data_IF_300742476956
#
_entry.id   IF_300742476956
#
_cell.length_a   1.000
_cell.length_b   1.000
_cell.length_c   1.000
_cell.angle_alpha   90.00
_cell.angle_beta   90.00
_cell.angle_gamma   90.00
#
_symmetry.space_group_name_H-M   'P 1'
#
loop_
_entity.id
_entity.type
_entity.pdbx_description
1 polymer ?
#
# COMPACT_ATOMS: atom_id res chain seq x y z
N UNK A 1 10.90 48.42 44.41
CA UNK A 1 11.22 48.31 43.23
C UNK A 1 11.86 47.39 42.51
N UNK A 2 11.21 46.38 41.90
CA UNK A 2 11.84 45.65 40.65
C UNK A 2 12.46 46.05 39.51
N UNK A 3 13.38 46.45 38.83
CA UNK A 3 13.57 46.60 37.78
C UNK A 3 13.34 45.29 36.86
N UNK A 4 12.46 45.60 35.91
CA UNK A 4 12.13 44.18 35.03
C UNK A 4 13.17 44.44 34.13
N UNK A 5 13.79 43.35 33.58
CA UNK A 5 14.87 44.10 32.68
C UNK A 5 14.23 44.22 31.04
N UNK A 6 15.25 45.59 30.73
CA UNK A 6 14.69 45.87 29.18
C UNK A 6 15.22 44.56 28.06
N UNK A 7 14.11 43.87 27.42
CA UNK A 7 14.23 43.21 26.58
C UNK A 7 15.05 44.00 25.23
N UNK A 8 16.23 43.77 25.28
CA UNK A 8 16.76 44.61 24.05
C UNK A 8 17.03 43.32 22.75
N UNK A 9 15.86 43.94 21.83
CA UNK A 9 15.73 43.01 20.86
C UNK A 9 16.68 42.89 19.77
N UNK A 10 18.01 43.88 19.93
CA UNK A 10 18.81 42.82 18.88
C UNK A 10 20.06 42.22 19.40
N UNK A 11 19.87 42.04 20.78
CA UNK A 11 20.79 40.67 21.77
C UNK A 11 19.95 39.59 21.91
N UNK A 12 18.42 39.68 21.46
CA UNK A 12 17.68 38.38 21.12
C UNK A 12 18.14 38.05 19.91
N UNK A 13 17.74 39.38 18.53
CA UNK A 13 18.64 38.71 17.35
C UNK A 13 19.98 38.03 17.27
N UNK A 14 20.99 38.40 18.45
CA UNK A 14 21.98 37.99 18.05
C UNK A 14 22.31 36.73 18.61
N UNK A 15 21.34 36.57 19.79
CA UNK A 15 21.66 34.93 20.10
C UNK A 15 21.05 34.34 19.16
N UNK A 16 20.00 34.24 18.42
CA UNK A 16 19.11 33.39 17.75
C UNK A 16 19.49 33.25 16.53
N UNK A 17 20.55 34.48 15.86
CA UNK A 17 21.43 34.20 15.10
C UNK A 17 22.76 33.12 15.33
N UNK A 18 23.51 33.02 16.58
CA UNK A 18 24.20 32.05 17.27
C UNK A 18 23.54 31.32 17.28
N UNK A 19 22.62 30.87 17.43
CA UNK A 19 21.99 29.70 17.94
C UNK A 19 21.79 28.61 16.79
N UNK A 20 21.02 29.61 15.63
CA UNK A 20 20.90 28.90 14.34
C UNK A 20 22.10 28.97 13.85
N UNK A 21 23.19 29.52 13.76
CA UNK A 21 24.37 28.79 13.17
C UNK A 21 24.77 27.15 13.81
N UNK A 22 24.89 27.55 15.31
CA UNK A 22 25.26 26.50 15.85
C UNK A 22 24.88 24.74 15.48
N UNK A 23 23.51 25.41 15.43
CA UNK A 23 22.47 24.15 15.01
C UNK A 23 22.60 23.64 13.83
N UNK A 24 22.63 24.58 12.77
CA UNK A 24 23.26 23.91 11.11
C UNK A 24 24.34 23.73 11.10
N UNK A 25 25.71 24.01 12.22
CA UNK A 25 26.76 23.52 12.48
C UNK A 25 27.02 21.85 12.88
N UNK A 26 26.33 21.84 13.95
CA UNK A 26 26.06 20.48 14.07
C UNK A 26 24.71 19.49 13.25
N UNK A 27 24.08 19.81 12.90
CA UNK A 27 23.36 19.08 11.87
C UNK A 27 24.23 18.63 11.01
N UNK A 28 25.15 19.55 10.03
CA UNK A 28 26.26 18.81 9.04
C UNK A 28 27.12 18.53 9.40
N UNK A 29 27.69 18.24 10.89
CA UNK A 29 28.07 17.51 11.48
C UNK A 29 27.84 15.83 11.61
N UNK A 30 26.58 15.94 11.98
CA UNK A 30 26.00 14.76 12.21
C UNK A 30 25.29 14.16 11.21
N UNK A 31 25.43 14.66 9.79
CA UNK A 31 24.25 14.31 8.67
C UNK A 31 24.95 14.78 7.31
N UNK A 32 26.15 14.35 7.15
CA UNK A 32 26.79 14.84 6.12
C UNK A 32 25.80 14.50 4.80
N UNK A 33 25.25 13.62 4.35
CA UNK A 33 23.99 13.67 3.17
C UNK A 33 22.92 14.40 2.96
N UNK A 34 22.71 15.10 4.49
CA UNK A 34 21.80 16.57 4.41
C UNK A 34 22.31 17.81 3.60
N UNK A 35 23.64 17.51 3.80
CA UNK A 35 24.33 19.02 2.89
C UNK A 35 24.00 19.09 1.43
N UNK A 36 23.64 17.72 0.68
CA UNK A 36 23.21 17.66 -0.38
C UNK A 36 21.98 18.45 -1.06
N UNK A 37 21.04 18.18 0.10
CA UNK A 37 19.20 18.25 0.62
C UNK A 37 19.22 19.48 0.68
N UNK A 38 19.91 20.38 1.56
CA UNK A 38 19.59 21.99 2.01
C UNK A 38 20.63 22.98 0.79
N UNK A 39 21.57 22.47 -0.31
CA UNK A 39 22.45 23.12 -0.84
C UNK A 39 20.93 23.36 -2.37
N UNK A 40 19.94 22.40 -2.16
CA UNK A 40 19.08 22.44 -3.23
C UNK A 40 17.96 23.21 -2.70
N UNK A 41 17.70 23.74 -1.47
CA UNK A 41 16.82 24.60 -1.01
C UNK A 41 17.12 26.21 -1.08
N UNK A 42 18.75 26.33 -0.66
CA UNK A 42 18.75 27.75 -0.71
C UNK A 42 18.58 28.51 -1.71
N UNK A 43 18.09 27.49 -3.05
CA UNK A 43 17.87 28.89 -4.72
C UNK A 43 16.29 29.34 -4.76
N UNK A 44 15.66 28.78 -3.76
CA UNK A 44 14.21 29.20 -3.48
C UNK A 44 14.09 30.51 -2.84
N UNK A 45 15.06 31.01 -1.87
CA UNK A 45 15.28 31.98 -0.70
C UNK A 45 15.64 33.24 -1.16
N UNK A 46 16.60 33.51 -2.25
CA UNK A 46 17.36 34.62 -2.56
C UNK A 46 16.27 35.32 -3.72
N UNK A 47 15.15 34.89 -4.17
CA UNK A 47 14.31 35.82 -5.05
C UNK A 47 13.42 36.66 -4.57
N UNK A 48 13.19 36.96 -3.51
CA UNK A 48 12.00 37.47 -2.17
C UNK A 48 12.42 39.34 -1.89
N UNK A 49 13.30 39.40 -2.51
CA UNK A 49 14.47 40.50 -2.16
C UNK A 49 15.13 41.56 -2.87
N UNK A 50 14.67 41.22 -3.70
CA UNK A 50 15.08 42.34 -4.99
C UNK A 50 13.74 43.34 -5.53
N UNK A 51 13.80 44.49 -5.17
CA UNK A 51 13.08 45.54 -5.23
C UNK A 51 13.19 45.46 -7.40
N UNK A 52 12.10 45.53 -8.02
CA UNK A 52 12.16 46.46 -8.93
C UNK A 52 12.81 45.92 -9.97
N UNK A 53 12.26 45.12 -11.20
CA UNK A 53 12.67 45.02 -12.32
C UNK A 53 12.10 44.13 -13.06
N UNK A 54 11.54 44.72 -14.35
CA UNK A 54 10.03 44.27 -15.38
C UNK A 54 10.12 42.65 -15.66
N UNK A 55 9.14 41.88 -15.59
CA UNK A 55 8.96 40.90 -15.80
C UNK A 55 9.31 40.80 -17.47
N UNK A 56 9.75 39.73 -17.67
CA UNK A 56 9.87 39.21 -18.76
C UNK A 56 8.63 37.86 -18.94
N UNK A 57 7.56 38.01 -19.31
CA UNK A 57 6.62 37.19 -19.93
C UNK A 57 7.25 35.94 -20.01
N UNK A 58 7.18 34.79 -18.77
CA UNK A 58 7.70 33.22 -19.10
C UNK A 58 6.47 33.14 -20.08
N UNK A 59 7.01 32.39 -21.42
CA UNK A 59 6.71 31.05 -22.15
C UNK A 59 5.98 30.40 -21.23
N UNK A 60 4.66 30.04 -21.55
CA UNK A 60 4.16 28.73 -21.17
C UNK A 60 4.61 27.64 -21.51
N UNK A 61 5.06 26.76 -20.85
CA UNK A 61 5.17 25.38 -21.46
C UNK A 61 4.06 24.89 -21.53
N UNK A 62 4.64 23.81 -22.70
CA UNK A 62 2.85 23.28 -22.62
C UNK A 62 2.71 22.25 -21.81
N UNK A 63 1.72 22.71 -20.92
CA UNK A 63 0.81 22.04 -19.87
C UNK A 63 1.02 20.28 -20.62
N UNK A 64 2.25 19.69 -19.95
CA UNK A 64 2.07 18.18 -20.55
C UNK A 64 0.54 18.25 -19.37
N UNK A 65 -0.11 17.36 -20.18
CA UNK A 65 -1.42 16.74 -19.51
C UNK A 65 -1.49 16.00 -19.02
N UNK A 66 -1.20 16.44 -17.56
CA UNK A 66 -1.01 14.99 -16.31
C UNK A 66 -2.61 14.38 -15.95
N UNK A 67 -2.50 13.40 -17.37
CA UNK A 67 -4.05 13.17 -17.10
C UNK A 67 -3.81 12.70 -15.80
N UNK A 68 -4.96 13.46 -14.92
CA UNK A 68 -5.63 12.99 -13.07
C UNK A 68 -6.85 11.97 -13.64
N UNK A 69 -6.15 10.87 -13.85
CA UNK A 69 -7.53 9.67 -13.64
C UNK A 69 -8.27 9.85 -12.27
N UNK A 70 -9.47 9.86 -12.73
CA UNK A 70 -10.34 9.98 -11.24
C UNK A 70 -10.04 8.51 -10.96
N UNK A 71 -10.60 7.77 -9.98
CA UNK A 71 -10.53 6.38 -9.44
C UNK A 71 -11.45 5.62 -10.26
N UNK A 72 -12.43 5.84 -10.27
CA UNK A 72 -13.57 5.39 -11.41
C UNK A 72 -12.59 5.14 -12.55
N UNK A 73 -11.85 6.25 -13.23
CA UNK A 73 -10.92 5.95 -14.58
C UNK A 73 -9.91 5.22 -14.28
N UNK A 74 -9.41 4.97 -13.47
CA UNK A 74 -8.13 3.87 -12.58
C UNK A 74 -8.89 2.68 -12.42
N UNK A 75 -10.24 2.53 -11.67
CA UNK A 75 -11.02 0.90 -11.97
C UNK A 75 -11.30 0.92 -13.65
N UNK A 76 -11.18 1.34 -14.03
CA UNK A 76 -12.15 1.28 -15.36
C UNK A 76 -11.17 0.68 -16.34
N UNK A 77 -9.85 1.43 -16.36
CA UNK A 77 -8.73 1.18 -16.75
C UNK A 77 -8.40 -0.18 -16.50
N UNK A 78 -7.78 -0.82 -15.34
CA UNK A 78 -7.37 -1.67 -14.48
C UNK A 78 -8.34 -2.84 -15.43
N UNK A 79 -9.56 -2.92 -14.86
CA UNK A 79 -10.64 -3.68 -15.79
C UNK A 79 -10.45 -4.18 -17.19
N UNK A 80 -10.12 -3.18 -17.97
CA UNK A 80 -10.14 -3.24 -19.43
C UNK A 80 -8.86 -4.21 -19.47
N UNK A 81 -8.08 -3.82 -19.16
CA UNK A 81 -7.17 -4.22 -19.39
C UNK A 81 -6.53 -5.46 -18.71
N UNK A 82 -7.30 -5.94 -17.85
CA UNK A 82 -6.93 -7.38 -17.02
C UNK A 82 -7.89 -8.46 -18.04
N UNK A 83 -9.19 -7.54 -18.60
CA UNK A 83 -10.54 -8.60 -19.55
C UNK A 83 -9.31 -9.04 -20.79
N UNK A 84 -8.33 -8.32 -21.30
CA UNK A 84 -7.08 -8.76 -22.67
C UNK A 84 -6.72 -9.54 -21.95
N UNK A 85 -5.53 -9.64 -20.61
CA UNK A 85 -4.87 -11.07 -20.26
C UNK A 85 -5.54 -11.94 -20.11
N UNK A 86 -6.84 -12.09 -18.74
CA UNK A 86 -7.13 -13.34 -18.41
C UNK A 86 -7.94 -14.18 -19.12
N UNK A 87 -7.91 -15.20 -18.47
CA UNK A 87 -8.74 -16.48 -19.59
C UNK A 87 -10.24 -16.25 -19.07
N UNK A 88 -11.08 -16.62 -19.52
CA UNK A 88 -12.80 -16.17 -19.85
C UNK A 88 -13.28 -17.54 -18.61
N UNK A 89 -12.15 -18.25 -17.52
CA UNK A 89 -12.58 -18.91 -16.79
C UNK A 89 -11.26 -19.04 -15.97
N UNK A 90 -11.63 -19.21 -14.38
CA UNK A 90 -10.28 -19.04 -13.27
C UNK A 90 -9.53 -20.28 -13.85
N UNK A 91 -8.25 -20.09 -13.91
CA UNK A 91 -7.47 -21.34 -14.33
C UNK A 91 -5.82 -20.42 -13.67
N UNK A 92 -4.63 -21.50 -12.91
CA UNK A 92 -3.18 -21.10 -13.68
C UNK A 92 -3.10 -19.87 -14.27
N UNK A 93 -2.38 -19.00 -13.69
CA UNK A 93 -1.93 -17.57 -14.92
C UNK A 93 -0.39 -18.40 -15.49
N UNK A 94 -0.10 -17.98 -16.82
CA UNK A 94 1.00 -18.02 -17.46
C UNK A 94 1.74 -16.93 -17.01
N UNK A 95 3.27 -17.00 -16.66
CA UNK A 95 4.22 -16.42 -15.97
C UNK A 95 4.53 -15.02 -16.87
N UNK A 96 4.15 -14.93 -18.35
CA UNK A 96 3.57 -13.59 -19.13
C UNK A 96 2.77 -12.88 -18.77
N UNK A 97 1.16 -13.83 -18.03
CA UNK A 97 0.35 -13.30 -17.86
C UNK A 97 0.41 -12.29 -16.23
N UNK A 98 0.95 -13.08 -15.67
CA UNK A 98 1.16 -12.74 -14.35
C UNK A 98 2.54 -11.20 -14.18
N UNK A 99 3.66 -11.33 -15.45
CA UNK A 99 4.23 -10.36 -15.64
C UNK A 99 3.56 -8.80 -16.00
N UNK A 100 2.83 -9.47 -16.69
CA UNK A 100 1.99 -8.54 -17.40
C UNK A 100 1.10 -7.67 -16.52
N UNK A 101 0.49 -8.05 -15.64
CA UNK A 101 -0.52 -8.09 -14.72
C UNK A 101 0.47 -7.16 -14.19
N UNK A 102 1.69 -7.40 -13.49
CA UNK A 102 2.81 -7.11 -12.61
C UNK A 102 2.74 -5.59 -12.99
N UNK A 103 3.07 -5.22 -14.48
CA UNK A 103 3.23 -4.26 -15.01
C UNK A 103 2.21 -3.08 -15.20
N UNK A 104 0.82 -3.49 -14.73
CA UNK A 104 -0.17 -3.07 -14.90
C UNK A 104 -0.63 -2.55 -13.55
N UNK A 105 -0.37 -3.51 -13.12
CA UNK A 105 -0.18 -3.02 -11.01
C UNK A 105 0.52 -1.72 -11.06
N UNK A 106 1.69 -2.01 -11.62
CA UNK A 106 2.62 -0.15 -11.31
C UNK A 106 2.36 0.25 -12.26
N UNK A 107 1.65 0.46 -13.35
CA UNK A 107 1.49 1.44 -13.91
C UNK A 107 0.58 2.67 -13.77
N UNK A 108 -0.48 1.61 -13.72
CA UNK A 108 -1.55 1.89 -12.97
C UNK A 108 -1.92 2.77 -11.52
N UNK A 109 -1.25 2.32 -10.41
CA UNK A 109 -1.44 2.08 -9.02
C UNK A 109 -0.05 2.97 -8.69
N UNK A 110 1.35 2.54 -9.31
CA UNK A 110 2.42 2.60 -8.48
C UNK A 110 2.76 1.59 -7.14
N UNK A 111 1.79 0.17 -7.29
CA UNK A 111 1.97 -0.78 -6.67
C UNK A 111 3.39 -1.66 -7.38
N UNK A 112 4.37 -2.30 -6.34
CA UNK A 112 5.13 -3.55 -7.21
C UNK A 112 4.72 -4.71 -6.39
N UNK A 113 3.80 -5.08 -7.16
CA UNK A 113 2.66 -6.09 -6.71
C UNK A 113 3.48 -7.44 -7.69
N UNK A 114 3.74 -8.96 -7.51
CA UNK A 114 4.02 -10.14 -8.27
C UNK A 114 3.80 -11.46 -7.39
N UNK A 115 3.56 -12.35 -8.36
CA UNK A 115 2.67 -13.58 -8.08
C UNK A 115 3.91 -14.93 -7.03
N UNK A 116 5.40 -14.57 -7.76
CA UNK A 116 6.39 -14.94 -6.95
C UNK A 116 7.19 -13.53 -5.80
N UNK A 117 7.62 -14.17 -4.56
CA UNK A 117 8.41 -12.92 -3.91
C UNK A 117 8.99 -13.53 -3.10
N UNK A 118 10.45 -13.63 -3.25
CA UNK A 118 11.79 -13.98 -2.27
C UNK A 118 12.01 -15.75 -2.15
N UNK A 119 10.98 -16.16 -3.78
CA UNK A 119 10.88 -17.75 -3.94
C UNK A 119 9.77 -18.34 -3.16
N UNK A 120 8.88 -17.44 -3.01
CA UNK A 120 7.55 -18.08 -2.31
C UNK A 120 6.01 -17.54 -3.32
N UNK A 121 5.39 -19.01 -3.77
CA UNK A 121 4.43 -18.55 -4.58
C UNK A 121 3.21 -18.92 -3.86
N UNK A 122 1.59 -18.80 -4.28
CA UNK A 122 0.95 -19.49 -3.98
C UNK A 122 0.59 -19.90 -5.19
N UNK A 123 -0.22 -21.67 -4.22
CA UNK A 123 -0.58 -22.61 -5.82
C UNK A 123 -1.36 -21.92 -6.90
N UNK A 124 -2.29 -20.77 -6.94
CA UNK A 124 -2.70 -19.97 -8.06
C UNK A 124 -2.64 -18.01 -7.58
N UNK A 125 -2.50 -17.87 -8.27
CA UNK A 125 -2.58 -16.31 -8.59
C UNK A 125 -4.01 -15.66 -9.46
N UNK A 126 -4.33 -16.55 -9.67
CA UNK A 126 -5.86 -16.38 -10.17
C UNK A 126 -6.84 -17.05 -9.74
N UNK A 127 -7.78 -16.63 -8.76
CA UNK A 127 -8.36 -17.95 -8.06
C UNK A 127 -10.17 -17.52 -7.45
N UNK A 128 -11.05 -17.91 -6.89
CA UNK A 128 -12.11 -17.71 -6.53
C UNK A 128 -12.15 -17.70 -4.76
N UNK A 129 -12.21 -16.47 -4.52
CA UNK A 129 -12.23 -15.98 -3.21
C UNK A 129 -13.57 -15.49 -2.84
N UNK A 130 -13.99 -16.34 -1.47
CA UNK A 130 -15.30 -16.21 -0.72
C UNK A 130 -15.12 -15.29 0.45
N UNK A 131 -16.56 -15.12 1.14
CA UNK A 131 -16.46 -14.57 2.30
C UNK A 131 -15.51 -15.22 3.85
N UNK A 132 -15.23 -14.86 4.41
CA UNK A 132 -14.43 -15.08 5.74
C UNK A 132 -15.38 -14.55 6.97
N UNK A 133 -14.90 -14.87 7.87
CA UNK A 133 -15.29 -14.27 9.44
C UNK A 133 -14.52 -13.62 10.07
N UNK A 134 -14.87 -12.49 10.98
CA UNK A 134 -13.82 -11.82 11.75
C UNK A 134 -12.66 -12.77 12.69
N UNK A 135 -11.64 -12.12 12.22
CA UNK A 135 -10.18 -12.77 13.29
C UNK A 135 -10.59 -12.38 14.70
N UNK A 136 -10.17 -12.94 15.81
CA UNK A 136 -10.05 -12.69 17.02
C UNK A 136 -8.82 -11.84 17.60
N UNK A 137 -9.02 -10.35 17.53
CA UNK A 137 -7.79 -9.99 18.07
C UNK A 137 -6.99 -9.69 19.27
N UNK A 138 -8.01 -10.22 20.27
CA UNK A 138 -7.18 -10.78 21.50
C UNK A 138 -8.18 -11.28 22.44
N UNK A 139 -8.16 -11.87 23.85
CA UNK A 139 -8.76 -12.47 24.18
C UNK A 139 -9.63 -11.89 24.88
N UNK A 140 -11.35 -13.21 24.66
CA UNK A 140 -12.61 -12.15 25.01
C UNK A 140 -12.80 -11.50 24.14
N UNK A 141 -12.28 -11.20 22.71
CA UNK A 141 -12.79 -10.48 22.10
C UNK A 141 -14.27 -10.86 21.05
N UNK A 142 -15.17 -10.33 20.86
CA UNK A 142 -16.53 -10.45 20.38
C UNK A 142 -16.85 -9.29 19.12
N UNK A 143 -17.19 -10.01 18.02
CA UNK A 143 -17.81 -8.95 17.17
C UNK A 143 -18.86 -10.06 16.31
N UNK A 144 -19.81 -9.18 15.86
CA UNK A 144 -20.98 -9.85 15.20
C UNK A 144 -20.06 -10.89 13.86
N UNK A 145 -20.40 -12.43 13.42
CA UNK A 145 -19.98 -12.77 12.66
C UNK A 145 -18.00 -13.30 12.69
N UNK A 146 -17.79 -13.26 14.32
CA UNK A 146 -16.62 -13.89 14.54
C UNK A 146 -16.19 -15.02 14.27
N UNK A 147 -15.19 -15.56 13.91
CA UNK A 147 -14.62 -17.10 13.46
C UNK A 147 -14.87 -18.00 14.71
N UNK A 148 -15.33 -19.17 15.15
CA UNK A 148 -15.01 -19.88 16.37
C UNK A 148 -14.01 -20.33 17.00
N UNK A 149 -12.70 -19.90 16.21
CA UNK A 149 -10.99 -19.67 16.88
C UNK A 149 -9.94 -18.77 16.18
N UNK A 150 -8.94 -19.32 16.85
CA UNK A 150 -7.81 -17.88 16.82
C UNK A 150 -7.50 -17.81 15.36
N UNK A 151 -7.78 -18.52 14.28
CA UNK A 151 -6.70 -18.57 12.88
C UNK A 151 -6.15 -19.19 12.79
N UNK A 152 -5.20 -19.13 12.16
CA UNK A 152 -3.66 -19.94 11.87
C UNK A 152 -2.76 -19.71 12.20
N UNK A 153 -3.01 -17.87 12.47
CA UNK A 153 -1.53 -17.21 13.18
C UNK A 153 -2.03 -17.24 14.79
N UNK A 154 -2.98 -17.25 15.26
CA UNK A 154 -3.52 -16.96 16.71
C UNK A 154 -4.04 -14.97 16.24
N UNK A 155 -3.74 -15.03 18.04
CA UNK A 155 -4.84 -13.26 17.65
C UNK A 155 -4.01 -12.46 16.54
N UNK A 156 -5.08 -11.61 15.86
CA UNK A 156 -4.56 -10.84 15.12
C UNK A 156 -4.74 -9.29 15.61
N UNK A 157 -3.78 -8.89 16.60
CA UNK A 157 -3.57 -7.61 17.62
C UNK A 157 -3.84 -6.43 17.18
N UNK A 158 -3.12 -6.32 15.63
CA UNK A 158 -3.42 -4.93 14.97
C UNK A 158 -4.98 -5.28 14.17
N UNK A 159 -5.74 -3.98 15.04
CA UNK A 159 -7.08 -3.86 13.79
C UNK A 159 -7.21 -3.34 12.63
N UNK A 160 -6.42 -2.92 11.90
CA UNK A 160 -6.16 -2.69 10.42
C UNK A 160 -5.56 -3.87 9.43
N UNK A 161 -5.05 -4.74 10.25
CA UNK A 161 -4.57 -6.22 9.86
C UNK A 161 -5.74 -7.02 9.84
N UNK A 162 -6.77 -6.92 10.92
CA UNK A 162 -7.62 -7.98 11.04
C UNK A 162 -8.60 -7.37 10.12
N UNK A 163 -9.04 -5.80 9.98
CA UNK A 163 -9.77 -5.37 8.97
C UNK A 163 -9.80 -5.00 7.14
N UNK A 164 -8.32 -5.98 7.25
CA UNK A 164 -8.28 -5.93 6.16
C UNK A 164 -7.33 -7.55 5.35
N UNK A 165 -7.86 -8.58 6.11
CA UNK A 165 -6.92 -9.62 5.75
C UNK A 165 -7.78 -10.82 4.58
N UNK A 166 -6.90 -11.73 3.91
CA UNK A 166 -7.01 -12.57 3.42
C UNK A 166 -6.47 -13.89 4.17
N UNK A 167 -7.79 -14.75 4.05
CA UNK A 167 -7.19 -16.40 4.28
C UNK A 167 -6.38 -17.28 2.61
N UNK A 168 -5.36 -17.57 2.93
CA UNK A 168 -4.93 -18.27 1.86
C UNK A 168 -4.24 -19.56 1.76
N UNK A 169 -4.51 -20.47 0.91
CA UNK A 169 -4.22 -22.15 1.13
C UNK A 169 -2.97 -22.57 1.63
N UNK A 170 -2.16 -22.02 2.53
CA UNK A 170 -0.60 -22.48 3.06
C UNK A 170 -0.66 -23.57 2.71
N UNK A 171 -1.81 -24.65 3.58
CA UNK A 171 -1.46 -25.84 4.09
C UNK A 171 -1.46 -27.15 2.95
N UNK A 172 -2.09 -26.68 1.35
CA UNK A 172 -1.78 -26.86 0.04
C UNK A 172 -0.52 -26.64 -0.37
N UNK A 173 0.52 -25.86 -0.08
CA UNK A 173 1.53 -25.40 -0.99
C UNK A 173 2.42 -27.09 -1.14
N UNK A 174 3.20 -27.55 -2.09
CA UNK A 174 3.75 -28.79 -2.12
C UNK A 174 4.77 -28.88 -0.95
N UNK A 175 5.67 -27.62 -0.68
CA UNK A 175 6.97 -28.17 0.53
C UNK A 175 6.28 -27.41 1.49
N UNK A 176 4.85 -27.06 2.14
CA UNK A 176 4.06 -27.16 3.44
C UNK A 176 4.58 -27.70 4.30
N UNK A 177 4.74 -29.15 4.37
CA UNK A 177 5.20 -29.54 5.81
C UNK A 177 6.50 -30.06 5.83
N UNK A 178 7.42 -29.88 4.51
CA UNK A 178 9.06 -29.64 4.84
C UNK A 178 9.28 -27.94 5.28
N UNK A 179 8.70 -27.13 4.77
CA UNK A 179 9.16 -25.82 5.46
C UNK A 179 8.59 -25.41 6.20
N UNK A 180 7.30 -26.00 6.68
CA UNK A 180 5.89 -25.29 7.78
C UNK A 180 6.67 -24.38 8.76
N UNK A 181 8.12 -24.29 9.18
CA UNK A 181 8.48 -22.85 10.39
C UNK A 181 8.39 -22.30 9.29
N UNK A 182 9.34 -22.06 8.22
CA UNK A 182 9.75 -20.47 7.17
C UNK A 182 8.26 -20.81 6.71
N UNK A 183 7.71 -21.01 5.93
CA UNK A 183 6.65 -21.04 5.71
C UNK A 183 5.41 -20.19 6.23
N UNK A 184 4.93 -20.59 7.24
CA UNK A 184 4.57 -20.10 8.01
C UNK A 184 4.78 -19.19 8.43
N UNK A 185 6.01 -18.37 8.76
CA UNK A 185 6.35 -16.90 9.29
C UNK A 185 6.20 -15.89 8.13
N UNK A 186 6.47 -16.83 7.00
CA UNK A 186 6.96 -16.01 5.70
C UNK A 186 5.44 -15.66 5.29
N UNK A 187 4.71 -16.15 5.58
CA UNK A 187 3.07 -16.14 4.76
C UNK A 187 2.48 -15.09 6.05
N UNK A 188 2.69 -15.22 7.57
CA UNK A 188 2.24 -14.38 8.28
C UNK A 188 2.10 -12.89 8.30
N UNK A 189 1.18 -12.25 7.85
CA UNK A 189 1.08 -10.96 8.03
C UNK A 189 1.42 -10.57 6.23
N UNK A 190 1.78 -10.90 5.18
CA UNK A 190 1.97 -10.65 4.41
C UNK A 190 1.60 -9.60 3.42
N UNK A 191 1.61 -8.48 2.99
CA UNK A 191 1.14 -7.52 2.02
C UNK A 191 0.92 -8.31 0.74
N UNK A 192 -0.13 -8.31 0.46
CA UNK A 192 -1.02 -8.84 -1.11
C UNK A 192 -2.00 -7.50 -1.65
N UNK A 193 -1.76 -7.70 -2.77
CA UNK A 193 -3.23 -6.99 -3.52
C UNK A 193 -4.25 -8.18 -3.90
N UNK A 194 -4.84 -7.96 -3.45
CA UNK A 194 -6.69 -8.42 -4.02
C UNK A 194 -7.30 -7.39 -4.85
N UNK A 195 -7.41 -7.63 -6.48
CA UNK A 195 -7.85 -7.06 -7.21
C UNK A 195 -9.05 -8.20 -7.78
N UNK A 196 -10.33 -7.54 -7.63
CA UNK A 196 -11.55 -7.98 -8.63
C UNK A 196 -11.93 -7.65 -10.04
N UNK A 197 -11.40 -8.21 -11.13
CA UNK A 197 -10.93 -8.11 -12.36
C UNK A 197 -12.34 -7.66 -13.03
N UNK A 198 -13.53 -7.59 -12.73
CA UNK A 198 -15.14 -7.64 -13.26
C UNK A 198 -14.98 -5.98 -13.04
N UNK A 199 -14.59 -5.29 -12.02
CA UNK A 199 -14.82 -3.89 -11.69
C UNK A 199 -13.31 -3.21 -11.49
N UNK A 200 -12.63 -3.64 -11.31
CA UNK A 200 -10.88 -3.41 -11.04
C UNK A 200 -10.63 -2.44 -9.82
N UNK A 201 -11.73 -3.33 -9.06
CA UNK A 201 -11.19 -2.56 -7.71
C UNK A 201 -9.79 -3.29 -6.68
N UNK A 202 -9.08 -2.34 -6.68
CA UNK A 202 -8.28 -3.07 -5.85
C UNK A 202 -7.43 -2.78 -4.51
N UNK A 203 -7.23 -3.85 -3.80
CA UNK A 203 -7.23 -3.15 -2.52
C UNK A 203 -6.02 -4.36 -1.68
N UNK A 204 -5.20 -3.08 -0.84
CA UNK A 204 -4.15 -4.00 -0.02
C UNK A 204 -4.41 -4.67 0.93
N UNK A 205 -4.20 -5.86 1.29
CA UNK A 205 -4.94 -6.86 2.80
C UNK A 205 -3.36 -7.36 3.23
N UNK A 206 -3.54 -8.34 4.24
CA UNK A 206 -2.30 -8.94 4.83
C UNK A 206 -2.94 -10.42 4.74
N UNK A 207 -1.98 -10.84 4.68
CA UNK A 207 -2.13 -12.63 4.86
C UNK A 207 -2.55 -13.12 6.36
N UNK A 208 -3.58 -12.96 6.71
CA UNK A 208 -4.10 -13.63 8.28
C UNK A 208 -4.98 -14.49 9.03
N UNK A 209 -4.91 -15.76 7.38
CA UNK A 209 -5.32 -16.64 8.07
C UNK A 209 -4.74 -17.76 6.80
N UNK A 210 -4.74 -18.87 7.20
CA UNK A 210 -4.62 -20.25 6.30
C UNK A 210 -6.06 -20.93 5.68
N UNK A 211 -6.39 -20.72 4.60
CA UNK A 211 -7.55 -21.88 4.46
C UNK A 211 -7.70 -21.25 2.88
N UNK A 212 -8.86 -20.96 2.35
CA UNK A 212 -10.05 -22.11 3.20
C UNK A 212 -9.85 -23.53 2.68
N UNK A 213 -10.59 -24.08 2.77
CA UNK A 213 -10.28 -25.90 2.61
C UNK A 213 -10.45 -25.85 1.03
N UNK A 214 -9.77 -27.04 0.64
CA UNK A 214 -9.48 -27.22 -1.05
C UNK A 214 -11.19 -27.56 -1.59
N UNK A 215 -12.13 -28.41 -0.83
CA UNK A 215 -13.40 -29.04 -0.89
C UNK A 215 -14.26 -28.06 -0.89
N UNK A 216 -14.01 -26.52 -0.91
CA UNK A 216 -15.09 -25.69 -0.73
C UNK A 216 -15.03 -24.52 -2.32
N UNK A 217 -14.39 -25.53 -3.20
CA UNK A 217 -13.99 -25.04 -4.48
C UNK A 217 -13.54 -23.46 -4.18
N UNK A 218 -13.19 -22.70 -3.13
CA UNK A 218 -12.75 -21.14 -2.95
C UNK A 218 -11.25 -21.69 -2.80
N UNK A 219 -10.24 -20.54 -3.60
CA UNK A 219 -8.77 -20.83 -3.38
C UNK A 219 -8.34 -19.64 -2.53
N UNK A 220 -9.08 -18.81 -2.23
CA UNK A 220 -8.58 -17.28 -1.29
C UNK A 220 -10.24 -16.88 -0.13
N UNK A 221 -9.64 -16.67 1.19
CA UNK A 221 -10.85 -16.00 1.63
C UNK A 221 -10.61 -14.39 1.87
N UNK A 222 -11.92 -13.90 2.03
CA UNK A 222 -11.40 -12.44 2.36
C UNK A 222 -12.76 -11.78 3.72
N UNK A 223 -11.26 -10.88 4.60
CA UNK A 223 -12.04 -10.53 5.43
C UNK A 223 -14.10 -9.80 5.21
N UNK A 224 -14.53 -9.44 6.04
CA UNK A 224 -15.98 -8.82 5.58
C UNK A 224 -15.93 -7.24 4.70
N UNK A 225 -15.16 -6.76 5.04
CA UNK A 225 -14.46 -5.63 4.79
C UNK A 225 -14.01 -5.64 3.23
N UNK A 226 -12.95 -6.36 3.25
CA UNK A 226 -12.01 -7.32 2.06
C UNK A 226 -13.36 -7.64 1.01
N UNK A 227 -14.45 -7.85 0.99
CA UNK A 227 -15.48 -8.76 0.62
C UNK A 227 -16.59 -7.71 -0.01
N UNK A 228 -16.89 -6.73 1.31
CA UNK A 228 -17.50 -5.69 1.02
C UNK A 228 -16.93 -4.47 -0.20
N UNK A 229 -15.80 -3.95 0.25
CA UNK A 229 -15.10 -3.60 -1.14
C UNK A 229 -14.93 -3.87 -2.40
N UNK A 230 -14.76 -5.03 -2.51
CA UNK A 230 -14.68 -5.75 -4.05
C UNK A 230 -16.38 -6.00 -4.20
N UNK A 231 -17.42 -5.85 -3.85
CA UNK A 231 -18.65 -5.86 -4.50
C UNK A 231 -18.79 -7.51 -4.30
N UNK A 232 -18.24 -8.42 -3.90
CA UNK A 232 -18.25 -9.70 -3.66
C UNK A 232 -19.06 -10.64 -2.75
N UNK A 233 -20.24 -9.42 -1.88
CA UNK A 233 -21.12 -9.75 -1.10
C UNK A 233 -21.73 -10.53 -2.18
N UNK A 234 -22.32 -10.69 -3.01
CA UNK A 234 -23.71 -11.09 -4.20
C UNK A 234 -24.30 -12.52 -4.48
N UNK A 235 -25.10 -13.29 -3.83
CA UNK A 235 -25.54 -14.05 -4.24
C UNK A 235 -24.63 -15.77 -4.16
N UNK A 236 -23.22 -15.72 -5.02
CA UNK A 236 -22.66 -16.89 -5.03
C UNK A 236 -21.66 -17.39 -3.97
N UNK A 237 -21.36 -16.23 -3.28
CA UNK A 237 -20.97 -16.77 -2.28
C UNK A 237 -19.17 -16.90 -2.37
N UNK A 238 -18.67 -16.39 -3.77
CA UNK A 238 -17.55 -16.59 -3.95
C UNK A 238 -17.42 -16.07 -5.24
N UNK A 239 -16.68 -15.57 -5.97
CA UNK A 239 -16.13 -14.50 -7.14
C UNK A 239 -14.30 -14.24 -7.79
N UNK A 240 -14.82 -14.57 -8.78
CA UNK A 240 -12.84 -14.44 -9.32
C UNK A 240 -12.13 -13.08 -8.99
N UNK A 241 -11.06 -13.46 -8.12
CA UNK A 241 -10.02 -12.67 -7.89
C UNK A 241 -8.35 -13.28 -8.45
N UNK A 242 -7.52 -12.12 -8.46
CA UNK A 242 -6.46 -11.76 -8.89
C UNK A 242 -5.99 -11.37 -7.39
N UNK A 243 -4.74 -12.21 -7.02
CA UNK A 243 -4.11 -12.09 -5.53
C UNK A 243 -2.54 -12.40 -5.63
N UNK A 244 -1.57 -11.18 -6.21
CA UNK A 244 -0.11 -11.24 -6.24
C UNK A 244 0.19 -10.36 -4.75
N UNK A 245 1.42 -11.18 -4.09
CA UNK A 245 2.35 -10.55 -3.36
C UNK A 245 2.95 -9.01 -3.24
N UNK A 246 2.51 -8.21 -2.37
CA UNK A 246 3.33 -6.84 -2.71
C UNK A 246 4.47 -6.80 -2.22
N UNK A 247 5.48 -6.03 -2.90
CA UNK A 247 6.71 -6.44 -2.20
C UNK A 247 6.92 -4.63 -1.98
N UNK A 248 7.25 -4.54 -0.69
CA UNK A 248 6.87 -3.41 0.41
C UNK A 248 8.06 -3.50 1.60
N UNK A 249 9.31 -3.98 1.58
CA UNK A 249 10.02 -3.85 2.21
C UNK A 249 10.30 -2.90 3.21
N UNK A 250 10.06 -1.88 3.28
CA UNK A 250 10.13 -0.57 4.08
C UNK A 250 8.49 -0.42 4.73
N UNK A 251 7.90 -1.15 4.52
CA UNK A 251 6.27 -1.27 5.12
C UNK A 251 5.34 0.50 4.75
N UNK A 252 5.66 0.91 3.54
CA UNK A 252 5.01 2.18 2.96
C UNK A 252 3.83 2.24 2.68
N UNK A 253 3.24 1.14 1.90
CA UNK A 253 1.87 0.89 1.20
C UNK A 253 0.88 0.50 2.54
N UNK A 254 0.23 1.24 2.62
CA UNK A 254 -1.09 1.62 3.15
C UNK A 254 -2.12 0.19 3.12
N UNK A 255 -2.95 -0.63 4.16
CA UNK A 255 -3.86 -1.17 3.84
C UNK A 255 -4.57 -0.95 3.43
N UNK A 256 -5.61 -1.48 2.68
CA UNK A 256 -7.07 -1.47 2.43
C UNK A 256 -7.15 -0.64 1.28
N UNK A 257 -8.23 0.27 0.76
CA UNK A 257 -8.86 0.54 -0.61
C UNK A 257 -7.47 0.80 -1.54
N UNK A 258 -7.10 0.89 -2.45
CA UNK A 258 -6.34 1.87 -3.21
C UNK A 258 -6.91 2.58 -4.54
N UNK A 259 -6.93 3.23 -4.05
CA UNK A 259 -7.76 4.54 -5.25
C UNK A 259 -7.00 5.36 -6.02
N UNK A 260 -5.78 5.24 -5.67
CA UNK A 260 -4.78 6.12 -6.30
C UNK A 260 -3.54 5.74 -6.59
N UNK A 261 -2.76 6.81 -7.04
CA UNK A 261 -1.40 6.26 -7.90
C UNK A 261 -0.52 6.63 -6.69
N UNK A 262 0.70 5.30 -6.14
CA UNK A 262 1.40 5.34 -4.66
C UNK A 262 2.66 6.32 -5.10
N UNK A 263 2.76 6.47 -6.46
CA UNK A 263 4.11 7.40 -7.21
C UNK A 263 3.93 8.37 -7.40
N UNK A 264 2.55 9.04 -7.88
CA UNK A 264 1.86 10.12 -8.01
C UNK A 264 2.22 10.86 -6.98
N UNK A 265 2.25 12.09 -6.87
CA UNK A 265 1.49 13.34 -5.32
C UNK A 265 0.11 13.33 -5.65
N UNK A 266 -0.61 12.63 -4.74
CA UNK A 266 -2.15 13.44 -4.40
C UNK A 266 -2.52 15.01 -4.12
N UNK A 267 -2.71 15.28 -5.02
CA UNK A 267 -3.16 16.88 -4.78
C UNK A 267 -4.53 16.75 -4.37
N UNK A 268 -4.04 17.52 -2.91
CA UNK A 268 -5.02 18.22 -2.05
C UNK A 268 -5.93 19.36 -2.81
N UNK A 269 -6.73 18.60 -3.14
CA UNK A 269 -8.19 19.40 -3.63
C UNK A 269 -8.60 20.72 -2.56
#
# INVERSE_FOLDING_TARGET
MKHLPELNSEKLRSRLKLKHLTTRTTLLAHHPHVAKFLASSALAGTLLLAPGQSTPSLAALPSSSISQFSPFDLRQHLADKLKEILPGQVQPLTIDQESQISQILHTTYGIHATAELEGNRLNTSYGLIGAEQHLMRFPGDVVENMAPGKGAWGYVEDFEKEKYYVAVQTLYLPDWTTRLAYLRDWYKYRKVVVVNPANGKLIVAVVADSGPASWTGKHFGGSPEVMEYLNMKDGKQKGPVILFFVNDPADQVPLGPLEYNLEKPLLLS
#
